data_IF_046816577559
#
_entry.id   IF_046816577559
#
_cell.length_a   1.000
_cell.length_b   1.000
_cell.length_c   1.000
_cell.angle_alpha   90.00
_cell.angle_beta   90.00
_cell.angle_gamma   90.00
#
_symmetry.space_group_name_H-M   'P 1'
#
loop_
_entity.id
_entity.type
_entity.pdbx_description
1 polymer ?
#
# COMPACT_ATOMS: atom_id res chain seq x y z
N UNK A 1 -16.53 -7.98 8.43
CA UNK A 1 -15.69 -7.15 7.91
C UNK A 1 -15.78 -6.15 6.56
N UNK A 2 -16.44 -4.36 6.96
CA UNK A 2 -16.54 -4.03 5.68
C UNK A 2 -15.47 -3.89 4.58
N UNK A 3 -15.62 -3.48 3.34
CA UNK A 3 -14.72 -3.84 2.39
C UNK A 3 -14.07 -2.04 2.67
N UNK A 4 -14.55 -1.50 3.22
CA UNK A 4 -13.70 -0.01 3.57
C UNK A 4 -12.33 -0.35 4.74
N UNK A 5 -13.28 -1.27 5.61
CA UNK A 5 -11.80 -1.62 6.76
C UNK A 5 -11.19 -2.18 6.55
N UNK A 6 -11.18 -3.24 5.58
CA UNK A 6 -10.20 -4.10 4.49
C UNK A 6 -8.77 -3.24 3.60
N UNK A 7 -9.47 -2.38 3.03
CA UNK A 7 -8.83 -1.32 2.19
C UNK A 7 -8.05 -0.66 3.01
N UNK A 8 -8.46 -0.04 4.40
CA UNK A 8 -8.19 1.16 4.84
C UNK A 8 -6.68 -0.19 5.92
N UNK A 9 -6.66 -1.53 6.16
CA UNK A 9 -5.97 -2.05 6.92
C UNK A 9 -4.67 -2.06 5.83
N UNK A 10 -4.67 -2.40 4.77
CA UNK A 10 -4.11 -2.94 3.54
C UNK A 10 -2.72 -1.35 3.66
N UNK A 11 -3.67 -0.26 3.34
CA UNK A 11 -2.94 1.13 2.94
C UNK A 11 -2.23 1.25 4.72
N UNK A 12 -2.94 1.46 5.43
CA UNK A 12 -1.59 1.45 6.91
C UNK A 12 -0.61 0.42 7.15
N UNK A 13 -1.05 -0.83 6.45
CA UNK A 13 0.34 -1.62 6.64
C UNK A 13 1.42 -1.36 5.22
N UNK A 14 0.64 -1.08 3.69
CA UNK A 14 2.12 -0.38 3.23
C UNK A 14 2.41 1.04 3.30
N UNK A 15 1.83 1.74 4.24
CA UNK A 15 2.74 3.08 4.78
C UNK A 15 3.39 2.46 5.46
N UNK A 16 3.19 1.34 6.21
CA UNK A 16 4.27 0.84 7.43
C UNK A 16 5.67 0.50 6.86
N UNK A 17 5.54 0.46 5.51
CA UNK A 17 6.83 -0.39 4.60
C UNK A 17 7.42 0.99 4.20
N UNK A 18 6.84 1.92 4.68
CA UNK A 18 7.83 3.03 3.89
C UNK A 18 9.07 3.68 4.82
N UNK A 19 10.16 4.01 4.70
CA UNK A 19 11.30 4.49 5.13
C UNK A 19 10.94 5.69 6.01
N UNK A 20 11.41 5.74 7.48
CA UNK A 20 11.07 6.51 8.66
C UNK A 20 11.73 8.08 7.48
N UNK A 21 10.84 8.97 7.57
CA UNK A 21 10.77 10.70 7.18
C UNK A 21 10.23 10.05 5.66
N UNK A 22 9.78 9.67 5.38
CA UNK A 22 9.01 9.29 3.61
C UNK A 22 7.73 9.89 3.70
N UNK A 23 8.28 11.16 2.51
CA UNK A 23 6.23 12.01 2.61
C UNK A 23 5.51 10.88 1.83
N UNK A 24 4.74 10.45 1.79
CA UNK A 24 3.92 9.99 0.53
C UNK A 24 2.75 10.87 -0.05
N UNK A 25 3.38 10.73 -1.12
CA UNK A 25 2.71 11.63 -2.23
C UNK A 25 1.13 11.42 -2.48
N UNK A 26 1.03 9.91 -3.19
CA UNK A 26 -0.08 9.31 -3.79
C UNK A 26 0.21 7.97 -3.82
N UNK A 27 -0.82 7.18 -3.09
CA UNK A 27 -1.23 5.84 -2.66
C UNK A 27 -2.66 5.50 -3.88
N UNK A 28 -2.66 4.68 -4.77
CA UNK A 28 -3.78 3.68 -5.51
C UNK A 28 -3.94 2.30 -5.02
N UNK A 29 -4.87 2.04 -5.16
CA UNK A 29 -4.87 0.45 -4.72
C UNK A 29 -6.09 -0.49 -5.23
N UNK A 30 -6.23 -1.17 -6.07
CA UNK A 30 -7.11 -2.13 -6.81
C UNK A 30 -7.42 -3.48 -5.71
N UNK A 31 -8.49 -3.85 -5.04
CA UNK A 31 -8.75 -4.99 -4.41
C UNK A 31 -9.64 -5.46 -4.93
N UNK A 32 -8.89 -6.75 -5.27
CA UNK A 32 -9.64 -8.00 -5.37
C UNK A 32 -9.98 -9.00 -4.24
N UNK A 33 -11.15 -9.97 -4.81
CA UNK A 33 -11.38 -11.15 -4.34
C UNK A 33 -10.22 -11.69 -4.38
N UNK A 34 -8.96 -12.30 -2.75
CA UNK A 34 -7.75 -13.15 -3.37
C UNK A 34 -6.39 -12.28 -3.31
N UNK A 35 -6.81 -11.13 -4.40
CA UNK A 35 -5.55 -10.36 -4.77
C UNK A 35 -5.70 -9.25 -4.50
N UNK A 36 -4.66 -8.47 -3.88
CA UNK A 36 -4.81 -6.76 -3.33
C UNK A 36 -3.69 -6.12 -4.06
N UNK A 37 -3.38 -5.63 -5.00
CA UNK A 37 -2.41 -4.17 -5.25
C UNK A 37 -2.82 -3.05 -5.19
N UNK A 38 -1.10 -2.09 -4.00
CA UNK A 38 -1.30 -1.14 -3.97
C UNK A 38 -0.03 -0.56 -4.78
N UNK A 39 -0.14 0.96 -5.11
CA UNK A 39 0.60 1.14 -5.38
C UNK A 39 1.27 3.18 -4.91
N UNK A 40 2.68 2.84 -4.16
CA UNK A 40 2.21 3.99 -3.55
C UNK A 40 4.17 4.82 -4.19
N UNK A 41 3.53 6.30 -4.18
CA UNK A 41 4.64 7.13 -4.62
C UNK A 41 5.07 7.89 -3.80
N UNK A 42 5.95 7.99 -3.01
CA UNK A 42 6.66 8.62 -1.68
C UNK A 42 8.26 9.39 -1.75
N UNK A 43 8.24 10.69 -1.47
CA UNK A 43 9.49 10.99 -1.56
C UNK A 43 10.14 10.67 -0.13
N UNK A 44 11.85 10.99 -0.37
CA UNK A 44 12.59 10.45 0.62
C UNK A 44 14.12 10.97 0.11
N UNK A 45 14.54 11.48 1.36
CA UNK A 45 15.92 12.21 0.77
C UNK A 45 15.86 13.08 -0.50
N UNK A 46 14.82 13.27 -0.95
CA UNK A 46 15.14 14.37 -1.79
C UNK A 46 14.51 13.88 -3.03
N UNK A 47 14.40 12.24 -3.15
CA UNK A 47 14.19 11.56 -4.54
C UNK A 47 12.49 10.83 -4.52
N UNK A 48 12.31 10.65 -5.90
CA UNK A 48 10.79 10.25 -5.21
C UNK A 48 11.04 8.98 -5.49
N UNK A 49 10.16 7.68 -5.40
CA UNK A 49 10.12 6.51 -5.03
C UNK A 49 8.58 5.94 -5.77
N UNK A 50 8.66 4.54 -6.39
CA UNK A 50 7.59 4.10 -6.70
C UNK A 50 7.63 3.08 -6.10
N UNK A 51 6.97 2.31 -5.79
CA UNK A 51 6.61 1.07 -4.79
C UNK A 51 5.47 0.05 -4.86
N UNK A 52 5.12 -1.53 -5.12
CA UNK A 52 4.20 -1.43 -5.26
C UNK A 52 4.03 -2.64 -4.29
N UNK A 53 3.06 -2.92 -3.90
CA UNK A 53 2.81 -4.13 -2.27
C UNK A 53 1.49 -4.81 -3.11
N UNK A 54 1.87 -5.78 -3.28
CA UNK A 54 1.09 -7.12 -3.71
C UNK A 54 0.86 -8.19 -2.91
N UNK A 55 -0.22 -8.32 -2.17
CA UNK A 55 -0.65 -10.03 -1.41
C UNK A 55 -1.34 -10.31 -2.50
N UNK A 56 -1.02 -11.82 -2.81
CA UNK A 56 -1.80 -12.74 -3.55
C UNK A 56 -1.86 -13.51 -2.37
N UNK A 57 -3.17 -13.77 -2.33
CA UNK A 57 -4.89 -14.16 -1.31
C UNK A 57 -4.60 -15.32 -1.96
N UNK A 58 -3.65 -16.56 -2.13
CA UNK A 58 -3.40 -18.00 -1.71
C UNK A 58 -3.32 -18.78 -0.62
N UNK A 59 -4.17 -18.57 0.23
CA UNK A 59 -3.75 -19.62 1.54
C UNK A 59 -5.20 -19.21 2.58
N UNK A 60 -6.57 -19.90 2.94
CA UNK A 60 -7.24 -20.04 3.92
C UNK A 60 -6.72 -21.66 4.11
#
# INVERSE_FOLDING_TARGET
MKEKERQDRFFDRAQATLPRGAVLISACGVFNRGNSRASFTYRHCGRVFTTTLQTEGGAV
#
